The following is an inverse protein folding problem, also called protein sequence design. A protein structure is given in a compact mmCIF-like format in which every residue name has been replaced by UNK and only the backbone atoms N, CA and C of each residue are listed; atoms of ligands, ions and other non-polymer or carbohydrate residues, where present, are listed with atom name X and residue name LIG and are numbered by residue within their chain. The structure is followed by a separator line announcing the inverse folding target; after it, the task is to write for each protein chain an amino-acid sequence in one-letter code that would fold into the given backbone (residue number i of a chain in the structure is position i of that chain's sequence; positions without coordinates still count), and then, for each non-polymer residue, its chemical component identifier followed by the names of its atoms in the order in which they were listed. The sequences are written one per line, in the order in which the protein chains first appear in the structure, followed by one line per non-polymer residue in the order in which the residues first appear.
data_IF_586896570919
#
_entry.id   IF_586896570919
#
_cell.length_a   1.000
_cell.length_b   1.000
_cell.length_c   1.000
_cell.angle_alpha   90.00
_cell.angle_beta   90.00
_cell.angle_gamma   90.00
#
_symmetry.space_group_name_H-M   'P 1'
#
loop_
_entity.id
_entity.type
_entity.pdbx_description
1 polymer ?
#
# COMPACT_ATOMS: atom_id res chain seq x y z
N UNK A 1 47.36 13.17 2.95
CA UNK A 1 47.54 11.59 3.16
C UNK A 1 45.99 11.26 4.38
N UNK A 2 44.89 11.08 3.76
CA UNK A 2 44.40 10.58 2.52
C UNK A 2 44.54 9.22 2.20
N UNK A 3 44.08 8.30 3.15
CA UNK A 3 43.87 7.08 2.83
C UNK A 3 42.44 6.90 4.19
N UNK A 4 41.09 6.81 3.29
CA UNK A 4 40.82 5.68 2.83
C UNK A 4 40.19 4.57 3.49
N UNK A 5 39.04 4.91 4.09
CA UNK A 5 38.56 4.01 4.99
C UNK A 5 37.87 3.29 3.86
N UNK A 6 38.64 1.60 3.80
CA UNK A 6 37.90 0.39 3.00
C UNK A 6 38.34 -0.88 3.50
N UNK A 7 36.86 -1.17 3.99
CA UNK A 7 37.28 -2.92 4.57
C UNK A 7 35.15 -2.75 4.99
N UNK A 8 34.67 -3.46 3.89
CA UNK A 8 34.46 -4.44 3.22
C UNK A 8 33.94 -5.37 4.04
N UNK A 9 31.94 -5.80 4.22
CA UNK A 9 31.77 -6.86 3.84
C UNK A 9 31.32 -7.99 5.17
N UNK A 10 30.53 -7.59 5.63
CA UNK A 10 30.04 -8.91 6.28
C UNK A 10 28.73 -9.09 5.64
N UNK A 11 28.86 -10.19 4.68
CA UNK A 11 27.81 -10.93 4.19
C UNK A 11 27.01 -11.89 5.38
N UNK A 12 26.08 -11.10 5.52
CA UNK A 12 25.08 -12.29 6.19
C UNK A 12 24.44 -13.15 5.11
N UNK A 13 25.20 -14.75 4.98
CA UNK A 13 24.38 -15.35 4.71
C UNK A 13 24.22 -16.38 5.51
N UNK A 14 23.28 -17.38 5.87
CA UNK A 14 22.21 -17.89 5.24
C UNK A 14 21.35 -18.60 6.03
N UNK A 15 19.85 -18.78 5.87
CA UNK A 15 19.51 -19.68 6.27
C UNK A 15 17.58 -19.95 5.30
N UNK A 16 18.20 -20.91 3.97
CA UNK A 16 17.35 -21.46 3.41
C UNK A 16 16.43 -22.26 3.73
N UNK A 17 15.58 -22.49 4.18
CA UNK A 17 15.46 -23.50 4.97
C UNK A 17 14.25 -24.42 3.66
N UNK A 18 14.29 -25.46 3.20
CA UNK A 18 14.33 -26.16 2.19
C UNK A 18 12.98 -26.96 3.29
N UNK A 19 11.55 -26.23 3.18
CA UNK A 19 10.16 -27.83 3.44
C UNK A 19 10.04 -27.51 1.95
N UNK A 20 10.66 -28.67 1.45
CA UNK A 20 9.44 -29.62 0.56
C UNK A 20 8.07 -30.16 0.95
N UNK A 21 7.57 -29.28 0.78
CA UNK A 21 5.87 -29.79 0.94
C UNK A 21 5.27 -29.19 -0.06
N UNK A 22 4.97 -30.24 -1.12
CA UNK A 22 3.86 -30.14 -2.26
C UNK A 22 2.64 -29.58 -1.76
N UNK A 23 2.67 -28.32 -1.89
CA UNK A 23 0.98 -28.30 -1.90
C UNK A 23 1.02 -27.30 -3.01
N UNK A 24 0.27 -27.19 -3.66
CA UNK A 24 0.47 -26.30 -5.19
C UNK A 24 -1.05 -24.97 -4.44
N UNK A 25 0.12 -24.46 -3.87
CA UNK A 25 -0.63 -23.13 -3.66
C UNK A 25 -1.05 -22.56 -5.07
N UNK A 26 -1.64 -22.61 -5.63
CA UNK A 26 -2.23 -21.67 -6.36
C UNK A 26 -2.15 -20.04 -6.13
N UNK A 27 -1.40 -19.19 -6.47
CA UNK A 27 -0.87 -18.19 -6.47
C UNK A 27 -2.45 -17.91 -5.88
N UNK A 28 -3.12 -17.36 -5.12
CA UNK A 28 -4.06 -17.07 -4.37
C UNK A 28 -3.88 -15.09 -4.98
N UNK A 29 -4.34 -15.18 -5.86
CA UNK A 29 -3.91 -13.69 -6.56
C UNK A 29 -5.20 -13.11 -5.48
N UNK A 30 -4.63 -12.39 -4.25
CA UNK A 30 -5.68 -11.67 -3.78
C UNK A 30 -6.67 -10.35 -4.43
N UNK A 31 -7.60 -10.82 -4.68
CA UNK A 31 -8.73 -10.10 -5.66
C UNK A 31 -8.14 -8.52 -5.46
N UNK A 32 -7.84 -8.30 -6.69
CA UNK A 32 -7.30 -6.44 -6.39
C UNK A 32 -8.63 -6.31 -6.29
N UNK A 33 -8.58 -5.06 -5.23
CA UNK A 33 -10.30 -4.71 -4.41
C UNK A 33 -10.41 -3.30 -5.95
N UNK A 34 -9.63 -2.61 -6.78
CA UNK A 34 -9.83 -1.85 -7.67
C UNK A 34 -8.81 -1.66 -8.71
N UNK A 35 -8.81 -1.35 -9.95
CA UNK A 35 -7.60 -1.41 -11.14
C UNK A 35 -6.58 -0.66 -11.06
N UNK A 36 -6.90 0.30 -10.17
CA UNK A 36 -6.10 1.33 -9.20
C UNK A 36 -6.06 1.29 -8.00
N UNK A 37 -4.64 0.50 -7.77
CA UNK A 37 -4.17 0.20 -6.08
C UNK A 37 -4.03 1.39 -5.79
N UNK A 38 -3.29 2.26 -6.38
CA UNK A 38 -2.54 3.56 -5.47
C UNK A 38 -3.67 4.28 -5.37
N UNK A 39 -4.51 4.66 -6.14
CA UNK A 39 -5.52 5.44 -5.51
C UNK A 39 -6.48 4.98 -4.77
N UNK A 40 -6.51 3.86 -5.19
CA UNK A 40 -7.49 3.06 -4.13
C UNK A 40 -6.71 3.18 -2.32
N UNK A 41 -5.53 2.43 -2.30
CA UNK A 41 -4.57 2.70 -0.83
C UNK A 41 -4.62 4.16 -0.22
N UNK A 42 -4.68 5.13 -1.65
CA UNK A 42 -4.56 6.63 -0.82
C UNK A 42 -5.77 6.66 -0.39
N UNK A 43 -7.11 6.54 -1.01
CA UNK A 43 -8.63 6.76 -0.37
C UNK A 43 -8.64 6.18 0.90
N UNK A 44 -8.06 4.72 1.22
CA UNK A 44 -8.06 4.09 2.56
C UNK A 44 -7.06 5.07 3.77
N UNK A 45 -5.95 5.74 2.99
CA UNK A 45 -4.99 6.12 4.19
C UNK A 45 -5.80 7.66 4.42
N UNK A 46 -6.30 8.50 3.75
CA UNK A 46 -6.64 9.69 3.93
C UNK A 46 -8.00 9.46 4.92
N UNK A 47 -8.68 8.61 4.25
CA UNK A 47 -10.13 8.36 5.36
C UNK A 47 -9.47 7.89 6.93
N UNK A 48 -8.42 7.27 6.91
CA UNK A 48 -7.83 7.19 8.74
C UNK A 48 -7.56 8.50 8.80
N UNK A 49 -6.90 8.82 8.56
CA UNK A 49 -6.11 10.35 8.89
C UNK A 49 -7.34 11.41 9.02
N UNK A 50 -8.20 11.21 8.57
CA UNK A 50 -9.40 11.82 8.78
C UNK A 50 -10.58 11.70 9.29
N UNK A 51 -11.03 10.39 10.16
CA UNK A 51 -11.47 9.51 10.78
C UNK A 51 -12.03 10.59 11.97
N UNK A 52 -12.89 10.54 12.43
CA UNK A 52 -14.10 11.45 13.15
C UNK A 52 -14.91 12.65 12.26
N UNK A 53 -14.45 13.18 11.02
CA UNK A 53 -14.61 13.97 10.01
C UNK A 53 -15.46 13.75 9.44
N UNK A 54 -16.77 14.12 9.13
CA UNK A 54 -17.89 14.12 8.36
C UNK A 54 -17.62 14.71 6.94
N UNK A 55 -16.52 14.08 6.32
CA UNK A 55 -16.23 14.67 4.95
C UNK A 55 -16.94 13.24 3.95
N UNK A 56 -17.09 13.65 3.00
CA UNK A 56 -18.08 12.71 2.08
C UNK A 56 -16.34 12.71 1.27
N UNK A 57 -16.24 11.29 0.16
CA UNK A 57 -15.43 11.03 -0.72
C UNK A 57 -15.01 11.85 -1.54
N UNK A 58 -16.05 12.43 -2.28
CA UNK A 58 -15.45 13.75 -3.33
C UNK A 58 -14.85 14.42 -2.46
N UNK A 59 -15.22 15.26 -1.37
CA UNK A 59 -14.64 16.23 -0.79
C UNK A 59 -13.33 15.72 -0.41
N UNK A 60 -12.97 14.67 0.11
CA UNK A 60 -11.56 13.42 0.08
C UNK A 60 -10.89 13.27 -0.97
N UNK A 61 -11.60 13.52 -2.06
CA UNK A 61 -10.82 13.38 -3.72
C UNK A 61 -10.45 14.53 -3.86
N UNK A 62 -10.94 15.70 -3.60
CA UNK A 62 -10.39 17.19 -4.36
C UNK A 62 -9.23 17.48 -3.38
N UNK A 63 -9.34 17.27 -2.33
CA UNK A 63 -8.09 17.41 -1.33
C UNK A 63 -6.95 16.62 -1.69
N UNK A 64 -6.90 15.41 -2.26
CA UNK A 64 -6.27 14.48 -2.05
C UNK A 64 -5.83 14.64 -4.08
N UNK A 65 -6.48 15.11 -4.88
CA UNK A 65 -6.02 15.33 -6.16
C UNK A 65 -5.40 16.68 -6.04
N UNK A 66 -5.37 17.54 -4.91
CA UNK A 66 -4.39 18.52 -5.59
C UNK A 66 -3.16 18.49 -4.56
N UNK A 67 -2.97 17.32 -3.78
CA UNK A 67 -1.86 16.89 -3.08
C UNK A 67 -0.98 15.37 -3.64
N UNK A 68 -2.00 14.81 -4.48
CA UNK A 68 -0.80 14.23 -4.71
C UNK A 68 -1.93 13.44 -6.48
N UNK A 69 -1.26 13.20 -7.50
CA UNK A 69 -1.71 13.20 -8.58
C UNK A 69 -2.84 11.34 -8.24
N UNK A 70 -4.07 11.59 -8.14
CA UNK A 70 -5.00 10.64 -8.44
C UNK A 70 -6.03 10.51 -9.10
N UNK A 71 -5.50 9.33 -10.08
CA UNK A 71 -6.11 8.79 -11.35
C UNK A 71 -7.19 7.81 -10.93
N UNK A 72 -8.07 7.24 -10.52
CA UNK A 72 -9.27 6.92 -10.33
C UNK A 72 -10.04 7.63 -9.12
N UNK A 73 -10.91 8.25 -9.18
CA UNK A 73 -11.86 8.71 -7.85
C UNK A 73 -12.51 7.62 -7.47
N UNK A 74 -12.93 6.52 -8.47
CA UNK A 74 -13.81 4.92 -8.17
C UNK A 74 -12.90 4.84 -7.33
N UNK A 75 -11.56 3.76 -7.33
CA UNK A 75 -10.69 3.50 -6.66
C UNK A 75 -10.44 4.22 -5.39
N UNK A 76 -10.42 5.39 -5.36
CA UNK A 76 -9.85 5.88 -4.37
C UNK A 76 -11.36 5.88 -3.39
N UNK A 77 -12.22 6.25 -3.59
CA UNK A 77 -13.82 6.31 -3.03
C UNK A 77 -14.33 4.46 -2.64
N UNK A 78 -13.72 3.92 -3.05
CA UNK A 78 -13.78 2.63 -3.01
C UNK A 78 -12.89 2.22 -1.38
N UNK A 79 -11.50 2.88 -1.80
CA UNK A 79 -10.76 2.37 -0.24
C UNK A 79 -11.37 3.63 0.54
N UNK A 80 -11.49 4.42 0.46
CA UNK A 80 -12.30 5.54 1.75
C UNK A 80 -13.73 4.93 2.24
N UNK A 81 -14.31 4.05 1.80
CA UNK A 81 -15.90 3.32 2.22
C UNK A 81 -15.02 2.20 2.90
N UNK A 82 -14.10 1.23 2.65
CA UNK A 82 -14.02 0.47 3.04
C UNK A 82 -12.94 0.84 4.34
N UNK A 83 -12.43 1.33 4.29
CA UNK A 83 -11.84 1.85 6.07
C UNK A 83 -13.39 2.44 6.97
N UNK A 84 -14.11 3.25 5.90
CA UNK A 84 -15.46 3.42 7.08
C UNK A 84 -16.49 2.29 7.47
N UNK A 85 -16.67 1.40 6.88
CA UNK A 85 -17.23 0.23 6.87
C UNK A 85 -15.97 -1.42 7.37
N UNK A 86 -14.90 -1.00 7.56
CA UNK A 86 -14.05 -1.55 8.88
C UNK A 86 -14.32 -1.36 10.34
N UNK A 87 -15.07 -0.38 11.03
CA UNK A 87 -15.33 -0.01 12.05
C UNK A 87 -16.59 -0.73 12.68
#
# INVERSE_FOLDING_TARGET
MKYLFLSLFVLTTIYFSSCDNSSSSRAESTPQKCSDMESYDYGYAIARDQDGLLADCNYLYEIASTQKNVTSKSCFCEGVSDFRNSK
#
